data_IF_563804686896
#
_entry.id   IF_563804686896
#
_cell.length_a   1.000
_cell.length_b   1.000
_cell.length_c   1.000
_cell.angle_alpha   90.00
_cell.angle_beta   90.00
_cell.angle_gamma   90.00
#
_symmetry.space_group_name_H-M   'P 1'
#
loop_
_entity.id
_entity.type
_entity.pdbx_description
1 polymer ?
#
# COMPACT_ATOMS: atom_id res chain seq x y z
N UNK A 1 -12.86 11.03 -30.98
CA UNK A 1 -11.75 11.71 -30.36
C UNK A 1 -12.27 11.55 -29.14
N UNK A 2 -11.60 10.69 -28.36
CA UNK A 2 -11.92 10.35 -26.85
C UNK A 2 -11.11 11.39 -26.34
N UNK A 3 -11.88 12.01 -25.06
CA UNK A 3 -10.85 12.77 -24.25
C UNK A 3 -10.46 12.00 -23.78
N UNK A 4 -8.84 11.57 -23.88
CA UNK A 4 -7.92 11.34 -22.73
C UNK A 4 -8.17 12.11 -21.92
N UNK A 5 -8.76 11.48 -20.80
CA UNK A 5 -8.83 12.38 -18.99
C UNK A 5 -7.48 11.78 -19.01
N UNK A 6 -6.26 12.60 -18.60
CA UNK A 6 -5.50 12.30 -18.24
C UNK A 6 -5.17 12.53 -16.88
N UNK A 7 -5.51 11.47 -15.98
CA UNK A 7 -5.44 11.33 -14.52
C UNK A 7 -4.69 11.71 -14.01
N UNK A 8 -4.15 12.71 -12.96
CA UNK A 8 -3.16 13.13 -12.52
C UNK A 8 -2.26 12.27 -11.54
N UNK A 9 -1.94 11.05 -11.95
CA UNK A 9 -1.56 9.65 -11.08
C UNK A 9 -0.61 10.49 -10.09
N UNK A 10 -1.13 10.75 -8.81
CA UNK A 10 0.38 11.29 -7.98
C UNK A 10 0.95 9.76 -7.99
N UNK A 11 0.50 8.39 -8.00
CA UNK A 11 1.34 7.40 -7.82
C UNK A 11 0.94 6.78 -8.97
N UNK A 12 1.69 6.81 -9.81
CA UNK A 12 1.83 6.09 -11.46
C UNK A 12 1.79 4.82 -10.60
N UNK A 13 0.84 3.71 -10.95
CA UNK A 13 1.02 2.12 -10.62
C UNK A 13 0.96 1.52 -12.08
N UNK A 14 1.59 0.77 -12.47
CA UNK A 14 1.39 -0.17 -13.78
C UNK A 14 0.40 -1.58 -13.21
N UNK A 15 -0.88 -0.99 -14.10
CA UNK A 15 -2.22 -1.79 -13.53
C UNK A 15 -1.60 -2.90 -14.38
N UNK A 16 -1.48 -2.67 -15.46
CA UNK A 16 -1.54 -3.71 -16.76
C UNK A 16 -2.78 -4.18 -16.98
N UNK A 17 -3.54 -5.88 -16.80
CA UNK A 17 -4.63 -6.36 -17.35
C UNK A 17 -5.60 -6.46 -15.90
N UNK A 18 -4.84 -6.04 -14.61
CA UNK A 18 -5.73 -5.81 -13.73
C UNK A 18 -6.63 -4.81 -13.47
N UNK A 19 -8.09 -5.06 -13.89
CA UNK A 19 -8.79 -4.13 -13.69
C UNK A 19 -9.20 -3.60 -12.62
N UNK A 20 -9.10 -4.88 -11.32
CA UNK A 20 -9.76 -4.19 -10.10
C UNK A 20 -8.98 -3.23 -9.60
N UNK A 21 -7.69 -3.38 -10.13
CA UNK A 21 -6.35 -2.50 -9.51
C UNK A 21 -6.13 -1.26 -10.34
N UNK A 22 -6.98 -1.31 -11.85
CA UNK A 22 -6.91 0.05 -12.17
C UNK A 22 -7.81 1.15 -11.59
N UNK A 23 -8.98 0.01 -11.11
CA UNK A 23 -10.20 0.86 -10.58
C UNK A 23 -9.99 1.54 -9.14
N UNK A 24 -9.32 0.83 -8.36
CA UNK A 24 -8.70 0.85 -6.90
C UNK A 24 -7.91 2.38 -6.93
N UNK A 25 -6.54 2.34 -8.04
CA UNK A 25 -5.82 3.40 -8.04
C UNK A 25 -6.46 4.63 -8.39
N UNK A 26 -7.60 4.05 -9.49
CA UNK A 26 -8.33 5.87 -9.87
C UNK A 26 -9.27 6.61 -8.48
N UNK A 27 -9.24 5.86 -7.14
CA UNK A 27 -9.79 5.84 -6.46
C UNK A 27 -9.17 6.06 -5.52
N UNK A 28 -7.90 6.33 -5.09
CA UNK A 28 -6.40 6.66 -4.81
C UNK A 28 -5.96 8.19 -4.50
N UNK A 29 -7.16 8.77 -6.06
CA UNK A 29 -6.69 10.24 -6.28
C UNK A 29 -8.39 10.84 -4.76
N UNK A 30 -8.05 10.77 -3.31
CA UNK A 30 -8.59 11.00 -2.64
C UNK A 30 -7.78 12.17 -1.85
N UNK A 31 -8.42 13.20 -1.93
CA UNK A 31 -7.97 14.58 -1.42
C UNK A 31 -7.26 14.38 0.66
N UNK A 32 -7.91 13.68 1.41
CA UNK A 32 -7.72 13.35 2.43
C UNK A 32 -6.68 12.56 3.11
N UNK A 33 -6.41 11.37 1.76
CA UNK A 33 -5.49 10.48 1.96
C UNK A 33 -4.05 10.89 1.50
N UNK A 34 -3.63 11.90 0.45
CA UNK A 34 -3.01 12.61 -0.14
C UNK A 34 -2.66 13.89 1.34
N UNK A 35 -3.60 14.06 1.40
CA UNK A 35 -3.33 15.39 2.94
C UNK A 35 -2.26 14.37 3.47
N UNK A 36 -2.88 13.23 4.11
CA UNK A 36 -2.64 12.35 5.35
C UNK A 36 -0.63 12.05 5.09
N UNK A 37 -0.10 11.85 3.45
CA UNK A 37 0.93 11.52 3.15
C UNK A 37 1.53 12.87 3.53
N UNK A 38 1.45 14.12 2.70
CA UNK A 38 1.79 15.32 3.52
C UNK A 38 1.99 15.38 4.66
N UNK A 39 0.96 14.96 5.64
CA UNK A 39 1.48 15.08 6.57
C UNK A 39 2.28 14.55 7.49
N UNK A 40 2.46 13.16 7.31
CA UNK A 40 3.16 12.15 7.44
C UNK A 40 5.04 12.84 6.81
N UNK A 41 5.05 13.80 5.95
CA UNK A 41 6.87 13.83 5.22
C UNK A 41 6.74 15.38 6.38
N UNK A 42 5.51 15.82 6.69
CA UNK A 42 6.34 17.10 7.69
C UNK A 42 6.48 16.52 8.85
N UNK A 43 5.30 15.56 9.49
CA UNK A 43 6.51 15.03 11.00
C UNK A 43 7.80 14.49 10.70
N UNK A 44 7.57 13.96 9.69
CA UNK A 44 9.19 12.51 9.53
C UNK A 44 10.37 13.58 9.40
N UNK A 45 10.37 14.49 8.31
CA UNK A 45 11.52 15.66 7.60
C UNK A 45 11.30 16.68 9.01
N UNK A 46 10.72 17.55 9.05
CA UNK A 46 11.00 18.71 9.20
C UNK A 46 10.84 19.23 11.09
N UNK A 47 10.24 17.78 11.40
CA UNK A 47 9.94 17.77 12.89
C UNK A 47 11.04 17.01 13.51
N UNK A 48 11.15 15.55 12.56
CA UNK A 48 12.15 14.89 13.22
C UNK A 48 13.37 14.70 13.00
N UNK A 49 13.52 15.22 11.82
CA UNK A 49 14.94 15.08 10.76
C UNK A 49 15.42 13.48 10.10
N UNK A 50 14.22 12.86 9.93
CA UNK A 50 14.26 11.92 9.12
C UNK A 50 14.24 11.67 7.91
N UNK A 51 14.00 10.99 6.75
CA UNK A 51 14.01 10.56 5.23
C UNK A 51 12.53 11.18 5.31
N UNK A 52 12.35 10.88 3.64
CA UNK A 52 10.60 10.85 3.62
C UNK A 52 9.79 10.31 3.85
N UNK A 53 8.65 10.35 4.74
CA UNK A 53 7.64 9.83 4.75
C UNK A 53 6.57 10.32 3.88
N UNK A 54 6.29 10.65 2.76
CA UNK A 54 5.75 11.25 2.13
C UNK A 54 4.93 10.47 0.78
N UNK A 55 4.42 11.10 -0.47
CA UNK A 55 3.86 10.62 -1.54
C UNK A 55 5.21 10.29 -2.60
N UNK A 56 6.67 10.52 -2.17
CA UNK A 56 7.51 10.02 -3.11
C UNK A 56 7.65 8.72 -2.71
N UNK A 57 8.27 8.49 -1.33
CA UNK A 57 8.04 7.24 -0.83
C UNK A 57 7.24 5.96 -0.80
N UNK A 58 5.99 6.56 -0.40
CA UNK A 58 4.79 5.53 -0.86
C UNK A 58 4.52 5.07 -2.46
N UNK A 59 4.68 6.68 -3.51
CA UNK A 59 5.08 5.79 -4.57
C UNK A 59 6.40 5.06 -5.08
N UNK A 60 7.16 5.10 -4.20
CA UNK A 60 8.21 3.68 -4.56
C UNK A 60 7.92 2.59 -4.24
N UNK A 61 7.66 1.86 -2.94
CA UNK A 61 7.17 1.11 -2.21
C UNK A 61 6.12 0.93 -2.65
N UNK A 62 5.03 1.05 -3.23
CA UNK A 62 3.96 0.63 -3.60
C UNK A 62 4.38 -0.21 -5.14
N UNK A 63 5.10 0.58 -5.87
CA UNK A 63 5.39 0.05 -7.19
C UNK A 63 6.97 -1.09 -6.77
N UNK A 64 7.75 -0.78 -6.30
CA UNK A 64 8.57 -1.94 -5.72
C UNK A 64 7.99 -3.20 -5.30
N UNK A 65 6.99 -3.23 -4.27
CA UNK A 65 6.20 -4.10 -3.82
C UNK A 65 5.31 -4.79 -4.72
N UNK A 66 5.12 -4.19 -5.91
CA UNK A 66 4.02 -4.50 -7.07
C UNK A 66 5.00 -5.57 -8.56
N UNK A 67 6.20 -4.95 -7.80
CA UNK A 67 7.13 -5.43 -9.07
C UNK A 67 7.60 -6.69 -8.61
N UNK A 68 7.74 -6.72 -6.93
CA UNK A 68 8.53 -7.74 -6.51
C UNK A 68 7.51 -8.88 -6.16
N UNK A 69 6.25 -8.46 -5.89
CA UNK A 69 4.71 -9.82 -5.74
C UNK A 69 4.99 -10.16 -7.19
N UNK A 70 4.97 -9.65 -8.48
CA UNK A 70 4.99 -10.14 -9.84
C UNK A 70 6.35 -10.86 -10.12
N UNK A 71 7.41 -10.66 -9.98
CA UNK A 71 8.75 -11.89 -9.82
C UNK A 71 8.41 -12.74 -9.07
N UNK A 72 7.82 -12.89 -7.42
CA UNK A 72 7.85 -14.36 -6.86
C UNK A 72 6.91 -15.24 -7.57
N UNK A 73 5.72 -14.60 -7.87
CA UNK A 73 4.70 -15.11 -8.84
C UNK A 73 4.98 -15.94 -9.75
N UNK A 74 5.74 -14.99 -10.62
CA UNK A 74 6.50 -15.50 -11.93
C UNK A 74 7.57 -16.66 -11.86
N UNK A 75 7.80 -16.85 -10.13
CA UNK A 75 9.33 -18.21 -10.06
C UNK A 75 7.79 -19.25 -9.37
N UNK A 76 7.15 -19.27 -9.33
CA UNK A 76 5.67 -19.88 -8.83
C UNK A 76 5.54 -20.10 -7.10
N UNK A 77 6.15 -18.69 -6.33
CA UNK A 77 5.28 -18.43 -5.41
C UNK A 77 3.96 -17.77 -5.55
N UNK A 78 2.84 -18.99 -4.49
CA UNK A 78 1.75 -18.42 -4.71
C UNK A 78 1.78 -17.65 -3.70
N UNK A 79 0.17 -15.98 -4.16
CA UNK A 79 0.33 -15.50 -2.86
C UNK A 79 -0.23 -16.47 -1.83
N UNK A 80 -0.50 -15.56 -0.58
CA UNK A 80 -1.03 -15.87 0.25
C UNK A 80 -2.88 -15.72 0.43
N UNK A 81 -3.26 -15.07 -0.43
CA UNK A 81 -4.64 -14.42 -0.34
C UNK A 81 -4.99 -15.68 -1.18
N UNK A 82 -4.18 -16.08 -2.47
CA UNK A 82 -4.63 -17.39 -3.09
C UNK A 82 -5.14 -18.79 -2.30
N UNK A 83 -3.46 -18.94 -1.43
CA UNK A 83 -3.57 -20.33 -0.72
C UNK A 83 -4.82 -20.47 0.52
N UNK A 84 -5.12 -19.12 1.04
CA UNK A 84 -5.81 -18.99 2.37
C UNK A 84 -7.57 -18.80 2.04
N UNK A 85 -7.38 -17.87 0.70
CA UNK A 85 -9.09 -17.78 0.91
C UNK A 85 -9.73 -18.07 -0.33
N UNK A 86 -9.01 -18.07 -0.99
CA UNK A 86 -9.26 -19.04 -2.73
C UNK A 86 -9.30 -17.78 -3.67
N UNK A 87 -9.14 -16.57 -3.62
CA UNK A 87 -9.13 -15.59 -4.09
C UNK A 87 -8.00 -15.60 -5.24
N UNK A 88 -7.87 -14.01 -6.12
CA UNK A 88 -7.11 -14.38 -7.50
C UNK A 88 -5.60 -13.86 -6.90
N UNK A 89 -4.44 -14.12 -8.45
CA UNK A 89 -3.50 -13.21 -8.37
C UNK A 89 -3.61 -11.76 -8.42
N UNK A 90 -4.69 -11.33 -8.96
CA UNK A 90 -4.54 -9.86 -9.09
C UNK A 90 -5.15 -8.97 -7.75
N UNK A 91 -5.87 -10.18 -7.07
CA UNK A 91 -6.27 -9.37 -5.63
C UNK A 91 -4.94 -9.46 -4.77
N UNK A 92 -4.17 -10.15 -4.55
CA UNK A 92 -2.52 -9.93 -4.36
C UNK A 92 -2.34 -9.24 -4.59
N UNK A 93 -2.30 -8.36 -5.90
CA UNK A 93 -1.56 -6.75 -6.32
C UNK A 93 -2.36 -5.97 -6.13
N UNK A 94 -3.51 -6.09 -5.17
CA UNK A 94 -4.21 -5.44 -5.12
C UNK A 94 -4.15 -5.25 -3.19
N UNK A 95 -4.08 -6.11 -2.50
CA UNK A 95 -3.17 -6.09 -1.11
C UNK A 95 -1.95 -5.53 -1.15
N UNK A 96 -1.10 -5.66 -1.90
CA UNK A 96 0.56 -5.36 -1.86
C UNK A 96 -0.05 -3.62 -1.86
N UNK A 97 -0.43 -3.35 -3.19
CA UNK A 97 -0.95 -1.61 -3.44
C UNK A 97 -1.39 -0.79 -2.64
N UNK A 98 -1.97 -1.52 -2.23
CA UNK A 98 -2.93 -0.66 -1.00
C UNK A 98 -2.14 -0.50 0.75
N UNK A 99 -1.80 -1.92 1.00
CA UNK A 99 -1.15 -1.24 2.02
C UNK A 99 0.42 -0.90 2.10
N UNK A 100 1.12 -1.17 1.23
CA UNK A 100 2.15 0.08 0.56
C UNK A 100 1.43 1.84 0.44
N UNK A 101 0.05 1.51 -0.13
CA UNK A 101 -0.11 3.19 -0.03
C UNK A 101 -0.51 3.68 1.38
N UNK A 102 -0.65 3.07 2.22
CA UNK A 102 -1.58 2.98 3.67
C UNK A 102 -0.74 2.74 4.79
N UNK A 103 0.80 2.05 4.59
CA UNK A 103 1.15 1.89 5.77
C UNK A 103 1.66 2.49 6.81
N UNK A 104 1.84 3.79 6.42
CA UNK A 104 2.70 4.77 7.03
C UNK A 104 1.65 6.00 7.32
N UNK A 105 0.62 5.78 7.36
CA UNK A 105 -0.49 6.84 7.44
C UNK A 105 -0.53 7.52 9.17
N UNK A 106 -0.21 6.46 10.06
CA UNK A 106 0.33 6.84 11.26
C UNK A 106 1.24 8.09 11.68
N UNK A 107 2.06 8.18 10.85
CA UNK A 107 2.97 9.53 10.46
C UNK A 107 2.52 10.56 10.64
N UNK A 108 1.34 10.60 10.19
CA UNK A 108 0.73 11.67 10.33
C UNK A 108 0.71 12.76 11.58
N UNK A 109 0.85 11.83 12.73
CA UNK A 109 0.97 12.62 14.26
C UNK A 109 1.57 11.67 15.00
N UNK A 110 2.17 10.26 14.91
CA UNK A 110 2.99 9.84 15.48
C UNK A 110 3.85 8.76 14.96
N UNK A 111 5.22 8.76 15.66
CA UNK A 111 6.76 8.35 15.36
C UNK A 111 6.17 6.58 15.91
N UNK A 112 6.58 6.58 17.35
CA UNK A 112 6.49 5.57 18.08
C UNK A 112 5.22 4.66 17.57
N UNK A 113 5.42 3.23 17.14
CA UNK A 113 3.94 2.34 16.82
C UNK A 113 2.82 2.84 15.63
N UNK A 114 3.95 3.74 14.72
CA UNK A 114 2.96 4.35 13.75
C UNK A 114 2.02 3.24 12.82
N UNK A 115 2.80 1.96 12.85
CA UNK A 115 2.03 1.08 11.92
C UNK A 115 0.98 0.48 12.82
N UNK A 116 0.59 0.88 14.23
CA UNK A 116 -0.58 0.35 14.47
C UNK A 116 -1.43 1.27 14.59
N UNK A 117 -0.72 2.59 14.80
CA UNK A 117 -1.90 4.09 14.42
C UNK A 117 -2.50 4.40 13.24
N UNK A 118 -1.84 3.44 12.17
CA UNK A 118 -1.89 3.77 10.46
C UNK A 118 -3.37 2.67 10.40
N UNK A 119 -3.62 1.99 11.23
CA UNK A 119 -4.87 0.66 11.28
C UNK A 119 -6.26 1.66 11.13
N UNK A 120 -6.36 2.19 12.35
CA UNK A 120 -7.97 2.61 12.17
C UNK A 120 -7.86 3.89 11.41
N UNK A 121 -6.98 4.41 10.58
CA UNK A 121 -6.90 5.48 9.29
C UNK A 121 -7.23 4.55 8.07
N UNK A 122 -6.29 3.82 7.92
CA UNK A 122 -6.69 3.08 6.98
C UNK A 122 -8.24 1.88 6.89
N UNK A 123 -8.53 1.44 7.76
CA UNK A 123 -9.83 1.23 8.10
C UNK A 123 -11.48 1.83 7.21
N UNK A 124 -10.80 3.23 7.72
CA UNK A 124 -12.30 4.18 7.64
C UNK A 124 -11.94 4.98 6.07
N UNK A 125 -10.22 4.17 5.26
CA UNK A 125 -10.66 3.92 3.30
C UNK A 125 -10.91 3.06 3.10
N UNK A 126 -10.54 2.26 3.64
CA UNK A 126 -10.68 0.64 2.92
C UNK A 126 -12.60 0.83 2.80
N UNK A 127 -13.07 1.10 3.80
CA UNK A 127 -14.29 0.70 4.10
C UNK A 127 -14.96 1.70 2.72
N UNK A 128 -14.40 3.02 2.34
CA UNK A 128 -15.24 3.74 1.22
C UNK A 128 -14.39 2.87 -0.06
N UNK A 129 -13.19 2.30 -0.53
CA UNK A 129 -12.87 2.11 -1.78
C UNK A 129 -13.36 0.52 -2.06
N UNK A 130 -12.97 -0.37 -1.01
CA UNK A 130 -13.15 -1.57 -1.25
C UNK A 130 -14.77 -2.51 -1.67
N UNK A 131 -15.59 -1.76 -1.22
CA UNK A 131 -17.32 -1.46 -1.52
C UNK A 131 -17.47 -1.79 -3.21
N UNK A 132 -16.60 -0.57 -3.72
CA UNK A 132 -17.00 -0.14 -5.18
C UNK A 132 -16.39 -1.14 -6.23
N UNK A 133 -15.08 -2.30 -5.26
CA UNK A 133 -14.69 -3.34 -6.25
C UNK A 133 -15.07 -4.68 -6.06
N UNK A 134 -15.51 -4.77 -4.93
CA UNK A 134 -15.61 -6.36 -4.48
C UNK A 134 -17.13 -6.38 -3.88
N UNK A 135 -17.02 -7.41 -3.66
CA UNK A 135 -18.64 -8.02 -2.86
C UNK A 135 -18.20 -7.71 -1.62
N UNK A 136 -18.92 -8.06 -0.05
CA UNK A 136 -18.89 -7.88 1.10
C UNK A 136 -17.91 -8.78 1.37
N UNK A 137 -17.73 -10.03 1.36
CA UNK A 137 -17.02 -10.98 1.76
C UNK A 137 -15.70 -11.09 1.25
N UNK A 138 -15.37 -10.71 0.28
CA UNK A 138 -14.40 -10.85 -0.67
C UNK A 138 -13.23 -8.95 -0.13
N UNK A 139 -14.27 -8.34 -0.01
CA UNK A 139 -13.92 -6.72 0.32
C UNK A 139 -13.49 -6.80 1.62
N UNK A 140 -13.65 -7.86 2.74
CA UNK A 140 -13.76 -7.63 4.11
C UNK A 140 -12.02 -8.88 4.09
N UNK A 141 -11.78 -10.00 3.34
CA UNK A 141 -10.85 -10.87 3.45
C UNK A 141 -9.55 -9.64 2.61
N UNK A 142 -9.86 -8.73 2.00
CA UNK A 142 -8.79 -7.64 0.88
C UNK A 142 -8.46 -7.11 2.40
N UNK A 143 -9.34 -5.99 2.98
CA UNK A 143 -9.04 -5.47 4.02
C UNK A 143 -8.38 -6.16 4.91
N UNK A 144 -8.41 -7.00 5.85
CA UNK A 144 -7.93 -8.08 6.55
C UNK A 144 -6.69 -8.55 6.31
N UNK A 145 -5.95 -8.54 4.70
CA UNK A 145 -5.00 -9.15 4.49
C UNK A 145 -3.97 -7.78 4.23
N UNK A 146 -4.64 -6.33 4.04
CA UNK A 146 -3.90 -5.22 3.37
C UNK A 146 -3.68 -4.94 5.22
N UNK A 147 -4.76 -4.46 6.31
CA UNK A 147 -4.07 -4.48 7.81
C UNK A 147 -3.24 -5.02 8.12
N UNK A 148 -3.07 -6.44 7.72
CA UNK A 148 -2.23 -7.44 8.43
C UNK A 148 -0.75 -7.00 7.88
N UNK A 149 -0.65 -6.44 6.70
CA UNK A 149 0.91 -6.15 5.60
C UNK A 149 0.73 -4.95 6.67
N UNK A 150 0.37 -3.94 6.57
CA UNK A 150 0.32 -2.29 7.41
C UNK A 150 0.76 -2.41 8.73
N UNK A 151 -0.03 -3.87 9.74
CA UNK A 151 0.83 -3.49 11.00
C UNK A 151 2.42 -4.89 10.94
N UNK A 152 2.67 -5.23 9.75
CA UNK A 152 3.69 -6.24 9.74
C UNK A 152 5.00 -5.85 8.70
N UNK A 153 4.40 -4.13 8.89
CA UNK A 153 5.51 -3.56 7.63
C UNK A 153 6.96 -3.16 8.68
N UNK A 154 6.37 -2.86 9.62
CA UNK A 154 8.15 -2.11 10.76
C UNK A 154 8.58 -3.55 11.32
N UNK A 155 9.76 -3.23 12.09
CA UNK A 155 10.68 -4.80 12.07
C UNK A 155 10.31 -5.68 12.83
N UNK A 156 9.65 -5.12 13.96
CA UNK A 156 8.81 -6.28 15.64
C UNK A 156 8.24 -6.73 15.13
N UNK A 157 7.14 -6.44 13.84
CA UNK A 157 6.21 -7.27 13.79
C UNK A 157 6.66 -8.57 12.68
N UNK A 158 6.53 -9.63 12.64
CA UNK A 158 6.62 -10.64 11.40
C UNK A 158 5.70 -11.01 10.57
N UNK A 159 6.06 -10.61 9.41
CA UNK A 159 5.07 -10.72 8.00
C UNK A 159 4.29 -12.54 8.45
N UNK A 160 2.95 -12.61 8.59
CA UNK A 160 2.71 -13.84 8.43
C UNK A 160 2.15 -14.22 6.65
N UNK A 161 2.10 -13.50 6.04
CA UNK A 161 1.58 -13.69 4.27
C UNK A 161 3.05 -12.84 3.65
N UNK A 162 2.93 -13.97 2.10
CA UNK A 162 4.05 -13.35 0.72
C UNK A 162 3.94 -12.01 0.69
N UNK A 163 2.48 -11.55 0.76
CA UNK A 163 2.05 -9.95 0.64
C UNK A 163 2.35 -9.00 1.90
N UNK A 164 2.23 -9.33 3.07
CA UNK A 164 2.97 -8.43 3.76
C UNK A 164 4.49 -8.71 3.46
N UNK A 165 5.15 -9.73 3.69
CA UNK A 165 6.20 -9.78 3.43
C UNK A 165 7.00 -8.81 2.42
N UNK A 166 6.48 -9.38 1.13
CA UNK A 166 6.94 -8.24 0.34
C UNK A 166 6.28 -6.52 -0.07
N UNK A 167 5.38 -6.05 1.18
CA UNK A 167 5.39 -5.00 1.22
C UNK A 167 6.63 -4.46 2.37
N UNK A 168 6.86 -5.27 3.44
CA UNK A 168 8.38 -5.21 4.28
C UNK A 168 9.40 -4.61 3.60
N UNK A 169 9.33 -5.75 2.81
CA UNK A 169 10.92 -5.78 1.92
C UNK A 169 10.49 -4.82 1.05
N UNK A 170 9.61 -4.44 0.38
CA UNK A 170 9.54 -3.39 -0.47
C UNK A 170 10.09 -1.70 0.29
N UNK A 171 9.24 -1.60 1.52
CA UNK A 171 9.62 -0.20 2.43
C UNK A 171 11.12 -0.48 2.82
N UNK A 172 11.85 -1.51 3.40
CA UNK A 172 13.12 -1.56 3.40
C UNK A 172 13.93 -1.17 2.62
N UNK A 173 13.78 -1.47 1.52
CA UNK A 173 14.68 -1.34 0.04
C UNK A 173 14.17 -0.06 -0.14
N UNK A 174 13.55 1.06 0.45
CA UNK A 174 13.39 2.31 0.22
C UNK A 174 13.94 3.02 1.31
N UNK A 175 14.34 2.53 2.14
CA UNK A 175 14.75 2.78 3.34
C UNK A 175 16.63 3.09 3.82
N UNK A 176 16.79 2.15 2.36
CA UNK A 176 18.47 1.78 2.21
C UNK A 176 19.31 3.31 1.45
N UNK A 177 20.38 3.13 2.10
CA UNK A 177 21.62 4.51 1.86
C UNK A 177 21.01 4.65 0.21
N UNK A 178 21.19 6.14 0.03
CA UNK A 178 21.15 6.67 -1.10
C UNK A 178 19.57 7.55 -1.52
N UNK A 179 18.16 7.51 -1.04
CA UNK A 179 17.48 8.16 -1.00
C UNK A 179 17.19 9.67 0.11
N UNK A 180 18.35 10.21 -0.13
CA UNK A 180 18.69 12.04 0.16
C UNK A 180 18.74 12.01 1.91
N UNK A 181 19.75 12.69 1.32
CA UNK A 181 19.82 13.83 2.65
C UNK A 181 19.28 15.41 2.16
#
# INVERSE_FOLDING_TARGET
MGVVVELSNIINIPCRDNAKLEKIVGLLEDTELQALWKCSNVLAVDRLGLNDHGPVHVKIVANGALKMLRLLTGKGVEPSIVTDHGMSAEDAEVVVVLASVMHDLGMSFVRKDHEVYSVPIAVRILDRILPQVYGVEEATIVSSEVLHAVVSHHAVNEPLTVEAGVVKVADALDMEQGRAR
#
